data_IF_795773259261
#
_entry.id   IF_795773259261
#
_cell.length_a   1.000
_cell.length_b   1.000
_cell.length_c   1.000
_cell.angle_alpha   90.00
_cell.angle_beta   90.00
_cell.angle_gamma   90.00
#
_symmetry.space_group_name_H-M   'P 1'
#
loop_
_entity.id
_entity.type
_entity.pdbx_description
1 polymer ?
#
# COMPACT_ATOMS: atom_id res chain seq x y z
N UNK A 1 23.05 -41.04 -7.52
CA UNK A 1 21.69 -41.12 -7.93
C UNK A 1 20.79 -40.79 -6.63
N UNK A 2 21.04 -41.04 -5.41
CA UNK A 2 20.65 -39.82 -4.52
C UNK A 2 20.33 -38.53 -4.67
N UNK A 3 21.33 -37.31 -5.27
CA UNK A 3 21.21 -35.84 -5.45
C UNK A 3 19.66 -35.41 -6.08
N UNK A 4 19.37 -36.37 -7.05
CA UNK A 4 18.52 -35.99 -8.30
C UNK A 4 17.02 -36.15 -8.05
N UNK A 5 16.90 -36.95 -6.53
CA UNK A 5 15.57 -37.29 -6.46
C UNK A 5 15.35 -36.36 -5.30
N UNK A 6 16.08 -35.31 -4.45
CA UNK A 6 15.88 -34.85 -3.38
C UNK A 6 15.53 -33.16 -4.05
N UNK A 7 15.88 -33.28 -5.17
CA UNK A 7 15.80 -31.60 -6.08
C UNK A 7 14.14 -32.17 -6.56
N UNK A 8 14.04 -32.98 -7.22
CA UNK A 8 12.77 -33.34 -7.47
C UNK A 8 11.46 -33.10 -6.75
N UNK A 9 11.32 -33.82 -5.66
CA UNK A 9 10.85 -33.42 -4.85
C UNK A 9 10.63 -32.41 -3.55
N UNK A 10 11.39 -31.23 -3.90
CA UNK A 10 11.29 -30.00 -3.44
C UNK A 10 10.85 -29.00 -4.71
N UNK A 11 11.09 -29.33 -6.12
CA UNK A 11 10.42 -28.39 -6.83
C UNK A 11 8.82 -29.06 -6.84
N UNK A 12 8.48 -30.38 -6.45
CA UNK A 12 6.89 -30.45 -6.46
C UNK A 12 6.59 -29.71 -5.12
N UNK A 13 6.89 -29.97 -4.07
CA UNK A 13 6.59 -28.89 -2.57
C UNK A 13 6.22 -27.27 -3.12
N UNK A 14 7.05 -26.97 -3.77
CA UNK A 14 6.99 -25.58 -3.87
C UNK A 14 5.81 -25.52 -5.18
N UNK A 15 6.00 -26.15 -6.19
CA UNK A 15 4.41 -26.12 -7.06
C UNK A 15 3.47 -26.47 -5.97
N UNK A 16 2.96 -27.28 -5.38
CA UNK A 16 2.07 -27.60 -4.64
C UNK A 16 1.46 -26.42 -3.80
N UNK A 17 2.71 -25.90 -2.85
CA UNK A 17 2.49 -24.65 -2.32
C UNK A 17 1.57 -23.46 -3.18
N UNK A 18 2.44 -23.81 -4.02
CA UNK A 18 2.06 -22.39 -5.27
C UNK A 18 0.53 -22.25 -5.83
N UNK A 19 -0.31 -23.75 -5.88
CA UNK A 19 -1.66 -24.00 -6.35
C UNK A 19 -2.63 -23.83 -5.14
N UNK A 20 -2.23 -23.80 -4.08
CA UNK A 20 -2.73 -23.61 -2.94
C UNK A 20 -3.01 -22.15 -2.70
N UNK A 21 -2.17 -21.18 -2.31
CA UNK A 21 -1.72 -20.21 -2.75
C UNK A 21 -3.00 -19.61 -3.69
N UNK A 22 -2.55 -19.88 -4.89
CA UNK A 22 -3.86 -19.62 -5.52
C UNK A 22 -4.85 -20.13 -5.87
N UNK A 23 -5.08 -20.48 -5.34
CA UNK A 23 -6.29 -21.20 -5.01
C UNK A 23 -7.23 -20.30 -3.37
N UNK A 24 -6.31 -19.73 -2.74
CA UNK A 24 -6.62 -19.39 -1.44
C UNK A 24 -6.97 -17.65 -2.43
N UNK A 25 -5.93 -17.20 -2.74
CA UNK A 25 -6.09 -15.79 -3.67
C UNK A 25 -7.07 -15.60 -4.83
N UNK A 26 -7.40 -16.48 -5.28
CA UNK A 26 -8.81 -16.68 -6.01
C UNK A 26 -9.72 -16.00 -5.52
N UNK A 27 -9.86 -16.18 -4.10
CA UNK A 27 -11.63 -16.52 -3.37
C UNK A 27 -11.27 -15.36 -2.69
N UNK A 28 -12.52 -13.93 -3.20
CA UNK A 28 -12.61 -12.65 -2.56
C UNK A 28 -12.76 -12.74 -0.67
N UNK A 29 -13.43 -13.50 -1.11
CA UNK A 29 -14.08 -14.19 0.57
C UNK A 29 -12.85 -14.36 1.81
N UNK A 30 -11.54 -14.46 1.24
CA UNK A 30 -10.38 -15.13 2.09
C UNK A 30 -9.62 -14.58 2.06
N UNK A 31 -9.36 -13.64 3.36
CA UNK A 31 -8.49 -12.50 3.74
C UNK A 31 -6.54 -13.49 3.15
N UNK A 32 -5.99 -12.55 3.10
CA UNK A 32 -4.57 -12.25 2.94
C UNK A 32 -3.68 -13.27 4.40
N UNK A 33 -4.46 -12.59 5.26
CA UNK A 33 -4.11 -13.04 6.87
C UNK A 33 -4.36 -14.90 6.79
N UNK A 34 -5.44 -15.55 6.69
CA UNK A 34 -6.12 -16.80 6.47
C UNK A 34 -5.10 -17.41 5.32
N UNK A 35 -4.58 -16.31 4.31
CA UNK A 35 -3.78 -17.44 3.74
C UNK A 35 -2.64 -17.77 3.75
N UNK A 36 -1.94 -16.70 4.41
CA UNK A 36 -0.90 -16.75 5.17
C UNK A 36 -0.52 -17.61 6.18
N UNK A 37 -1.83 -17.96 7.15
CA UNK A 37 -1.46 -18.83 8.58
C UNK A 37 -2.57 -20.35 7.53
N UNK A 38 -2.56 -20.81 6.83
CA UNK A 38 -3.01 -21.67 6.12
C UNK A 38 -1.70 -22.27 5.29
N UNK A 39 -1.19 -20.74 4.58
CA UNK A 39 0.52 -21.25 4.13
C UNK A 39 1.51 -21.91 5.23
N UNK A 40 1.36 -21.43 6.16
CA UNK A 40 2.07 -21.66 7.42
C UNK A 40 1.90 -22.85 7.99
N UNK A 41 0.68 -23.42 8.06
CA UNK A 41 0.18 -24.47 9.06
C UNK A 41 0.40 -25.62 7.85
N UNK A 42 0.84 -25.69 6.19
CA UNK A 42 1.06 -26.75 5.19
C UNK A 42 2.47 -26.53 5.55
N UNK A 43 3.68 -26.22 6.10
CA UNK A 43 4.99 -26.47 6.02
C UNK A 43 4.91 -27.62 6.43
N UNK A 44 4.34 -28.32 7.31
CA UNK A 44 4.92 -29.44 8.00
C UNK A 44 3.91 -30.35 7.60
N UNK A 45 3.45 -30.43 6.17
CA UNK A 45 2.50 -31.66 5.73
C UNK A 45 3.14 -32.38 4.80
N UNK A 46 2.25 -33.64 4.54
CA UNK A 46 3.23 -34.27 3.63
C UNK A 46 2.64 -34.11 1.99
N UNK A 47 3.47 -34.33 1.28
CA UNK A 47 2.99 -33.81 0.15
C UNK A 47 1.37 -34.54 -0.62
N UNK A 48 0.96 -35.59 -0.38
CA UNK A 48 -0.28 -36.77 0.15
C UNK A 48 -1.05 -35.68 0.63
N UNK A 49 -0.97 -35.55 1.97
CA UNK A 49 -1.89 -34.31 2.70
C UNK A 49 -1.98 -33.23 1.85
N UNK A 50 -1.26 -32.14 1.14
CA UNK A 50 -1.42 -31.05 0.53
C UNK A 50 -2.24 -31.03 -0.70
N UNK A 51 -1.88 -32.58 -1.23
CA UNK A 51 -2.37 -32.81 -2.33
C UNK A 51 -4.69 -32.76 -2.44
N UNK A 52 -4.42 -33.58 -1.16
CA UNK A 52 -5.43 -33.65 -0.59
C UNK A 52 -6.57 -32.79 0.01
N UNK A 53 -5.58 -31.50 0.37
CA UNK A 53 -6.03 -30.41 1.49
C UNK A 53 -6.33 -29.30 -0.55
N UNK A 54 -5.58 -29.12 -1.22
CA UNK A 54 -5.88 -28.69 -2.71
C UNK A 54 -7.69 -29.47 -3.24
N UNK A 55 -7.16 -30.60 -3.15
CA UNK A 55 -8.21 -30.84 -4.25
C UNK A 55 -9.69 -30.69 -3.22
N UNK A 56 -9.89 -30.72 -1.83
CA UNK A 56 -10.95 -30.51 -1.11
C UNK A 56 -11.21 -28.63 -1.14
N UNK A 57 -10.37 -27.88 -1.22
CA UNK A 57 -10.30 -26.36 -0.99
C UNK A 57 -10.36 -25.89 -3.07
N UNK A 58 -10.73 -26.66 -3.90
CA UNK A 58 -10.85 -26.43 -5.08
C UNK A 58 -12.34 -26.93 -5.22
N UNK A 59 -12.33 -28.25 -4.20
CA UNK A 59 -14.18 -28.22 -4.17
C UNK A 59 -14.87 -27.07 -3.71
N UNK A 60 -14.89 -26.89 -2.39
CA UNK A 60 -15.33 -25.88 -1.84
C UNK A 60 -15.44 -24.76 -2.64
N UNK A 61 -14.40 -24.00 -2.94
CA UNK A 61 -14.73 -22.81 -4.18
C UNK A 61 -14.76 -23.00 -5.12
N UNK A 62 -15.42 -24.49 -5.91
CA UNK A 62 -16.40 -24.31 -7.20
C UNK A 62 -17.58 -24.43 -6.91
N UNK A 63 -17.86 -25.03 -5.62
CA UNK A 63 -18.99 -24.90 -4.97
C UNK A 63 -19.54 -23.66 -4.75
N UNK A 64 -19.18 -23.11 -4.16
CA UNK A 64 -19.25 -21.55 -3.88
C UNK A 64 -19.14 -20.26 -5.09
N UNK A 65 -18.82 -20.08 -5.81
CA UNK A 65 -18.54 -20.35 -7.35
C UNK A 65 -19.72 -20.31 -8.19
N UNK A 66 -20.18 -21.34 -8.16
CA UNK A 66 -21.52 -21.88 -9.00
C UNK A 66 -22.75 -21.52 -8.27
N UNK A 67 -22.99 -21.78 -6.92
CA UNK A 67 -24.14 -21.27 -5.92
C UNK A 67 -23.99 -19.62 -5.79
N UNK A 68 -22.43 -19.08 -5.68
CA UNK A 68 -22.50 -17.27 -5.77
C UNK A 68 -23.01 -16.88 -7.28
N UNK A 69 -23.09 -17.41 -8.33
CA UNK A 69 -23.54 -17.04 -9.60
C UNK A 69 -25.11 -16.68 -9.62
N UNK A 70 -26.06 -17.24 -8.59
CA UNK A 70 -27.31 -17.30 -8.91
C UNK A 70 -28.27 -16.27 -7.90
N UNK A 71 -27.76 -15.53 -6.69
CA UNK A 71 -28.25 -15.18 -5.63
C UNK A 71 -28.07 -13.84 -6.08
N UNK A 72 -29.48 -13.12 -5.88
CA UNK A 72 -30.36 -11.69 -5.79
C UNK A 72 -30.36 -11.10 -4.50
N UNK A 73 -30.05 -12.32 -3.83
CA UNK A 73 -30.94 -12.44 -1.85
C UNK A 73 -30.04 -12.94 -0.88
N UNK A 74 -29.57 -11.67 0.00
CA UNK A 74 -28.70 -11.72 1.43
C UNK A 74 -29.06 -13.26 2.08
N UNK A 75 -30.15 -13.56 2.36
CA UNK A 75 -30.28 -14.91 3.06
C UNK A 75 -29.58 -15.73 2.40
N UNK A 76 -29.93 -16.12 1.26
CA UNK A 76 -29.61 -17.05 0.68
C UNK A 76 -28.17 -17.37 0.66
N UNK A 77 -26.98 -15.89 0.76
CA UNK A 77 -25.63 -15.82 0.65
C UNK A 77 -24.95 -16.78 2.17
N UNK A 78 -26.14 -16.28 3.24
CA UNK A 78 -25.89 -16.75 4.79
C UNK A 78 -25.66 -18.28 4.29
N UNK A 79 -27.13 -19.14 3.86
CA UNK A 79 -27.21 -20.68 4.13
C UNK A 79 -25.91 -20.49 2.71
N UNK A 80 -25.73 -20.76 2.16
CA UNK A 80 -24.29 -21.06 1.32
C UNK A 80 -22.78 -20.74 1.95
N UNK A 81 -22.95 -19.82 2.68
CA UNK A 81 -21.71 -19.64 3.62
C UNK A 81 -21.58 -20.96 4.65
N UNK A 82 -22.87 -21.25 5.01
CA UNK A 82 -23.02 -22.02 6.05
C UNK A 82 -22.55 -23.55 5.82
N UNK A 83 -23.51 -24.06 4.58
CA UNK A 83 -22.79 -25.05 3.92
C UNK A 83 -21.04 -24.83 3.35
N UNK A 84 -20.90 -24.09 2.60
CA UNK A 84 -19.09 -24.32 2.74
C UNK A 84 -18.42 -24.50 3.95
N UNK A 85 -19.25 -23.64 5.32
CA UNK A 85 -18.43 -24.53 6.43
C UNK A 85 -19.10 -25.47 7.15
N UNK A 86 -19.89 -26.14 6.79
CA UNK A 86 -20.13 -27.38 7.18
C UNK A 86 -19.37 -28.18 6.72
N UNK A 87 -18.68 -28.21 5.07
CA UNK A 87 -18.11 -28.60 4.42
C UNK A 87 -16.72 -28.40 4.91
N UNK A 88 -16.14 -27.63 5.25
CA UNK A 88 -15.24 -27.51 6.22
C UNK A 88 -14.97 -28.23 7.17
N UNK A 89 -16.03 -27.77 8.04
CA UNK A 89 -15.69 -28.50 9.09
C UNK A 89 -16.14 -30.04 9.25
N UNK A 90 -16.41 -30.83 8.24
CA UNK A 90 -16.24 -32.81 8.22
C UNK A 90 -15.16 -32.27 7.50
N UNK A 91 -13.98 -31.78 7.11
CA UNK A 91 -12.77 -32.23 6.74
C UNK A 91 -11.97 -31.45 8.17
N UNK A 92 -12.32 -30.81 8.64
CA UNK A 92 -11.28 -30.72 10.32
C UNK A 92 -11.92 -32.05 11.43
N UNK A 93 -13.03 -32.87 10.83
CA UNK A 93 -13.09 -34.11 11.65
C UNK A 93 -11.67 -35.28 11.32
N UNK A 94 -11.23 -34.88 9.79
CA UNK A 94 -10.48 -36.25 9.21
C UNK A 94 -9.14 -35.42 9.18
N UNK A 95 -8.83 -34.41 9.86
CA UNK A 95 -7.47 -33.27 9.61
C UNK A 95 -6.46 -33.11 10.61
N UNK A 96 -7.35 -33.18 11.87
CA UNK A 96 -7.22 -32.26 12.97
C UNK A 96 -7.88 -30.72 13.43
N UNK A 97 -8.08 -31.19 14.66
CA UNK A 97 -8.57 -29.66 15.16
C UNK A 97 -7.99 -27.87 15.42
N UNK A 98 -6.35 -28.03 15.06
CA UNK A 98 -5.87 -26.86 15.83
C UNK A 98 -5.83 -25.99 14.32
N UNK A 99 -5.72 -26.35 13.18
CA UNK A 99 -5.46 -25.88 12.00
C UNK A 99 -6.69 -24.83 11.27
N UNK A 100 -8.08 -26.04 11.35
CA UNK A 100 -8.97 -25.11 10.48
C UNK A 100 -10.02 -24.75 11.28
N UNK A 101 -10.08 -24.91 13.15
CA UNK A 101 -10.48 -23.92 13.86
C UNK A 101 -10.21 -22.70 13.83
N UNK A 102 -9.00 -22.55 13.59
CA UNK A 102 -8.31 -20.81 13.41
C UNK A 102 -8.39 -20.49 11.98
N UNK A 103 -8.28 -20.99 10.92
CA UNK A 103 -8.88 -20.71 9.46
C UNK A 103 -10.65 -19.75 9.78
N UNK A 104 -11.25 -20.97 10.57
CA UNK A 104 -12.75 -20.67 10.47
C UNK A 104 -13.01 -19.52 11.53
N UNK A 105 -12.31 -19.74 12.47
CA UNK A 105 -12.50 -18.33 13.08
C UNK A 105 -12.15 -17.17 12.84
N UNK A 106 -10.89 -17.05 12.03
CA UNK A 106 -10.45 -15.86 11.20
C UNK A 106 -11.65 -15.79 9.96
N UNK A 107 -12.26 -16.40 9.23
CA UNK A 107 -13.68 -16.19 8.54
C UNK A 107 -14.73 -15.54 9.38
N UNK A 108 -14.82 -15.97 11.09
CA UNK A 108 -15.86 -15.65 11.43
C UNK A 108 -16.01 -14.29 12.34
N UNK A 109 -13.94 -13.60 12.71
CA UNK A 109 -13.75 -12.79 12.75
C UNK A 109 -13.24 -11.57 12.61
N UNK A 110 -13.48 -11.56 10.84
CA UNK A 110 -13.17 -10.51 10.00
C UNK A 110 -15.14 -10.75 9.53
N UNK A 111 -15.31 -8.82 9.88
CA UNK A 111 -16.40 -8.32 9.81
C UNK A 111 -16.29 -8.64 7.79
N UNK A 112 -16.45 -10.03 7.17
CA UNK A 112 -17.12 -9.45 6.20
C UNK A 112 -18.51 -9.79 5.67
N UNK A 113 -18.66 -8.54 5.65
CA UNK A 113 -20.07 -8.02 5.79
C UNK A 113 -20.33 -8.27 4.27
N UNK A 114 -21.35 -9.66 4.09
CA UNK A 114 -21.69 -10.26 2.57
C UNK A 114 -21.96 -8.91 1.22
N UNK A 115 -22.27 -7.85 1.96
CA UNK A 115 -22.31 -6.71 0.76
C UNK A 115 -21.14 -6.72 0.12
N UNK A 116 -19.82 -7.12 0.76
CA UNK A 116 -18.78 -7.13 -0.21
C UNK A 116 -18.59 -7.99 -1.37
N UNK A 117 -19.31 -9.62 -1.48
CA UNK A 117 -19.65 -10.45 -1.88
C UNK A 117 -19.79 -10.41 -3.54
N UNK A 118 -20.56 -9.20 -3.21
CA UNK A 118 -21.34 -8.86 -5.34
C UNK A 118 -20.44 -8.71 -6.38
N UNK A 119 -18.84 -9.38 -6.63
CA UNK A 119 -18.53 -9.46 -7.49
C UNK A 119 -17.28 -10.04 -7.46
N UNK A 120 -17.15 -11.01 -6.55
CA UNK A 120 -15.85 -12.01 -6.71
C UNK A 120 -14.59 -12.54 -7.12
N UNK A 121 -14.04 -11.22 -7.37
CA UNK A 121 -12.68 -10.60 -7.96
C UNK A 121 -12.05 -10.11 -7.05
N UNK A 122 -10.53 -9.72 -7.25
CA UNK A 122 -9.77 -8.68 -6.72
C UNK A 122 -10.13 -7.56 -8.62
N UNK A 123 -10.16 -6.88 -8.36
CA UNK A 123 -10.33 -6.05 -9.11
C UNK A 123 -9.76 -4.34 -9.16
N UNK A 124 -9.34 -3.81 -10.26
CA UNK A 124 -8.77 -2.32 -9.95
C UNK A 124 -9.50 -1.37 -9.42
N UNK A 125 -10.70 -1.74 -9.84
CA UNK A 125 -12.18 -0.85 -8.92
C UNK A 125 -12.23 -1.22 -7.91
N UNK A 126 -12.19 -2.91 -6.77
CA UNK A 126 -12.13 -2.95 -5.73
C UNK A 126 -10.87 -2.42 -4.77
N UNK A 127 -9.59 -2.44 -5.52
CA UNK A 127 -8.73 -1.63 -5.00
C UNK A 127 -8.95 -0.01 -4.52
N UNK A 128 -9.66 0.39 -5.80
CA UNK A 128 -9.74 1.61 -5.78
C UNK A 128 -10.74 2.35 -4.60
N UNK A 129 -11.66 1.52 -4.64
CA UNK A 129 -12.76 2.20 -3.49
C UNK A 129 -12.78 1.54 -1.83
N UNK A 130 -11.14 0.69 -2.19
CA UNK A 130 -10.79 0.20 -0.67
C UNK A 130 -9.71 1.40 -0.41
N UNK A 131 -9.19 2.41 -1.49
CA UNK A 131 -7.96 3.24 -1.07
C UNK A 131 -8.79 4.30 -0.76
N UNK A 132 -10.11 4.66 -1.00
CA UNK A 132 -11.10 5.94 -1.19
C UNK A 132 -11.20 5.84 0.38
N UNK A 133 -11.69 4.87 0.98
CA UNK A 133 -11.67 4.97 2.32
C UNK A 133 -10.90 5.37 3.58
N UNK A 134 -9.26 5.42 2.90
CA UNK A 134 -8.13 5.99 3.67
C UNK A 134 -7.48 6.75 3.12
N UNK A 135 -7.81 7.39 1.58
CA UNK A 135 -7.40 8.53 0.92
C UNK A 135 -7.93 9.52 0.19
N UNK A 136 -8.12 10.51 1.03
CA UNK A 136 -9.36 11.32 0.26
C UNK A 136 -8.83 12.18 -0.38
N UNK A 137 -9.45 13.20 -0.92
CA UNK A 137 -9.07 13.95 -2.40
C UNK A 137 -8.02 13.73 -3.30
N UNK A 138 -8.07 12.78 -3.40
CA UNK A 138 -7.27 11.87 -4.54
C UNK A 138 -7.24 10.98 -5.27
N UNK A 139 -8.31 11.49 -6.07
CA UNK A 139 -8.74 10.39 -6.62
C UNK A 139 -8.16 9.31 -8.12
N UNK A 140 -7.43 10.53 -8.99
CA UNK A 140 -6.31 10.33 -9.64
C UNK A 140 -5.30 9.40 -9.35
N UNK A 141 -4.77 9.86 -8.08
CA UNK A 141 -3.76 9.01 -7.43
C UNK A 141 -4.52 7.51 -7.30
N UNK A 142 -5.39 7.63 -6.30
CA UNK A 142 -5.92 6.34 -5.60
C UNK A 142 -6.27 5.75 -7.24
N UNK A 143 -6.72 5.74 -8.23
CA UNK A 143 -7.24 5.59 -9.74
C UNK A 143 -6.11 4.81 -10.46
N UNK A 144 -4.55 5.72 -10.58
CA UNK A 144 -3.60 5.20 -11.20
C UNK A 144 -2.83 3.94 -10.12
N UNK A 145 -2.99 4.02 -9.16
CA UNK A 145 -2.33 2.98 -7.45
C UNK A 145 -3.07 1.73 -7.79
N UNK A 146 -4.13 1.89 -7.73
CA UNK A 146 -5.12 0.69 -7.83
C UNK A 146 -5.10 -0.09 -9.13
N UNK A 147 -4.61 0.60 -10.04
CA UNK A 147 -4.47 -0.20 -11.32
C UNK A 147 -2.69 -1.02 -11.43
N UNK A 148 -1.59 -0.08 -11.34
CA UNK A 148 -0.68 -0.22 -10.72
C UNK A 148 -0.28 -1.84 -9.67
N UNK A 149 -0.95 -1.36 -8.74
CA UNK A 149 -0.93 -2.69 -7.74
C UNK A 149 -1.87 -4.27 -8.26
N UNK A 150 -2.91 -3.75 -8.86
CA UNK A 150 -3.86 -4.87 -9.69
C UNK A 150 -2.66 -5.54 -10.65
N UNK A 151 -1.96 -4.82 -11.44
CA UNK A 151 -0.65 -5.37 -12.68
C UNK A 151 0.35 -6.12 -11.99
N UNK A 152 0.82 -5.55 -10.85
CA UNK A 152 1.48 -6.39 -9.71
C UNK A 152 1.19 -7.49 -9.30
N UNK A 153 0.48 -7.75 -8.65
CA UNK A 153 -0.56 -9.11 -8.07
C UNK A 153 -0.67 -9.96 -9.65
N UNK A 154 -1.43 -9.47 -10.46
CA UNK A 154 -1.43 -10.54 -11.85
C UNK A 154 0.01 -11.02 -12.60
N UNK A 155 0.83 -9.91 -12.15
CA UNK A 155 2.90 -10.27 -12.82
C UNK A 155 2.99 -11.23 -11.97
N UNK A 156 3.00 -11.23 -10.91
CA UNK A 156 3.64 -11.81 -9.60
C UNK A 156 2.96 -13.30 -9.37
N UNK A 157 1.37 -13.41 -10.03
CA UNK A 157 1.10 -14.79 -9.41
C UNK A 157 0.82 -15.84 -10.58
N UNK A 158 2.06 -15.74 -11.42
CA UNK A 158 1.90 -16.58 -13.32
C UNK A 158 0.78 -16.59 -13.44
N UNK A 159 -0.15 -15.77 -13.71
CA UNK A 159 -1.33 -15.73 -14.46
C UNK A 159 -1.10 -15.53 -16.05
N UNK A 160 -1.77 -16.74 -16.66
CA UNK A 160 -1.29 -16.57 -18.35
C UNK A 160 -1.71 -15.20 -18.92
N UNK A 161 -1.57 -13.93 -18.26
CA UNK A 161 -1.93 -12.97 -18.57
C UNK A 161 -0.39 -12.09 -18.28
N UNK A 162 0.40 -12.48 -19.32
CA UNK A 162 1.62 -11.19 -19.71
C UNK A 162 1.01 -9.73 -19.30
N UNK A 163 2.03 -9.33 -18.16
CA UNK A 163 1.60 -8.10 -18.04
C UNK A 163 2.94 -7.27 -17.94
N UNK A 164 2.57 -5.77 -18.51
CA UNK A 164 3.97 -5.41 -18.77
C UNK A 164 4.43 -4.89 -17.22
N UNK A 165 5.51 -4.36 -16.89
CA UNK A 165 5.88 -3.59 -15.62
C UNK A 165 5.02 -2.42 -15.29
N UNK A 166 4.41 -2.26 -14.52
CA UNK A 166 3.67 -0.91 -14.29
C UNK A 166 4.61 0.03 -13.35
N UNK A 167 5.24 0.71 -13.50
CA UNK A 167 5.87 1.65 -12.35
C UNK A 167 5.04 2.48 -12.10
N UNK A 168 5.39 3.64 -11.35
CA UNK A 168 4.36 4.53 -11.76
C UNK A 168 5.18 5.94 -10.57
N UNK A 169 5.32 7.26 -11.31
CA UNK A 169 5.59 8.26 -10.71
C UNK A 169 4.50 9.26 -9.58
N UNK A 170 4.47 9.98 -8.91
CA UNK A 170 3.72 10.47 -8.11
C UNK A 170 4.60 11.79 -7.37
N UNK A 171 4.10 13.10 -7.99
CA UNK A 171 4.39 14.00 -7.87
C UNK A 171 3.28 14.87 -7.62
N UNK A 172 3.65 16.21 -6.61
CA UNK A 172 2.84 17.19 -6.34
C UNK A 172 3.15 17.29 -4.51
N UNK A 173 2.62 18.10 -3.45
CA UNK A 173 2.72 18.55 -2.44
C UNK A 173 2.99 17.73 -1.43
N UNK A 174 3.93 18.09 -0.35
CA UNK A 174 3.94 17.02 0.45
C UNK A 174 2.52 16.64 1.95
N UNK A 175 2.55 15.79 2.50
CA UNK A 175 1.60 15.51 3.51
C UNK A 175 0.13 15.67 3.34
N UNK A 176 -0.15 14.90 1.84
CA UNK A 176 -1.58 14.35 1.26
C UNK A 176 -1.74 13.36 0.81
N UNK A 177 -0.36 12.33 1.62
CA UNK A 177 -0.93 11.09 1.42
C UNK A 177 -0.26 9.96 0.81
N UNK A 178 0.85 10.23 -0.23
CA UNK A 178 1.39 9.85 -1.02
C UNK A 178 2.16 8.50 -0.86
N UNK A 179 2.89 8.50 0.47
CA UNK A 179 3.32 7.02 1.11
C UNK A 179 2.27 6.65 1.67
N UNK A 180 1.63 6.68 2.21
CA UNK A 180 0.62 6.58 3.36
C UNK A 180 -0.64 5.30 2.54
N UNK A 181 -1.10 6.35 1.03
CA UNK A 181 -2.29 4.98 0.60
C UNK A 181 -1.24 3.79 -0.30
N UNK A 182 0.12 3.99 -0.61
CA UNK A 182 0.77 2.73 -0.89
C UNK A 182 0.96 1.78 0.26
N UNK A 183 1.19 2.35 1.39
CA UNK A 183 1.33 1.53 2.36
C UNK A 183 0.43 0.71 2.89
N UNK A 184 -0.70 1.46 2.90
CA UNK A 184 -2.17 0.66 3.14
C UNK A 184 -2.70 -0.11 2.12
N UNK A 185 -2.59 0.28 0.98
CA UNK A 185 -3.07 -0.88 0.10
C UNK A 185 -1.97 -1.70 -0.11
N UNK A 186 -0.79 -1.84 0.21
CA UNK A 186 -0.35 -2.98 0.58
C UNK A 186 -0.10 -3.78 1.48
N UNK A 187 0.04 -2.98 2.77
CA UNK A 187 -0.41 -3.72 4.18
C UNK A 187 -2.15 -4.95 3.79
N UNK A 188 -3.15 -4.32 3.31
CA UNK A 188 -4.65 -4.78 3.22
C UNK A 188 -4.47 -5.69 2.47
N UNK A 189 -3.71 -5.87 1.26
CA UNK A 189 -3.20 -7.03 0.50
C UNK A 189 -1.99 -7.80 1.12
N UNK A 190 -1.58 -7.62 1.95
CA UNK A 190 -0.70 -8.10 2.13
C UNK A 190 0.58 -9.19 1.13
N UNK A 191 1.16 -7.43 0.73
CA UNK A 191 2.17 -7.35 -0.35
C UNK A 191 3.39 -6.85 0.44
N UNK A 192 4.32 -7.64 0.26
CA UNK A 192 5.63 -7.29 1.22
C UNK A 192 5.66 -5.51 0.55
N UNK A 193 6.27 -4.59 1.28
CA UNK A 193 6.30 -3.28 1.03
C UNK A 193 7.70 -3.01 1.98
N UNK A 194 8.62 -1.60 0.76
CA UNK A 194 9.75 -1.11 1.48
C UNK A 194 9.77 -0.14 0.74
N UNK A 195 10.62 1.04 1.64
CA UNK A 195 10.57 2.52 1.18
C UNK A 195 12.19 2.88 1.36
N UNK A 196 12.56 3.40 0.57
CA UNK A 196 14.14 3.60 -0.16
C UNK A 196 13.81 5.26 0.02
N UNK A 197 14.76 6.10 1.25
CA UNK A 197 14.68 7.62 1.39
C UNK A 197 15.83 8.04 0.42
N UNK A 198 15.43 8.46 -0.38
CA UNK A 198 16.53 9.35 -2.02
C UNK A 198 17.25 10.03 -1.49
N UNK A 199 17.01 10.75 -0.52
CA UNK A 199 18.09 11.50 0.21
C UNK A 199 18.87 10.95 0.94
N UNK A 200 18.61 9.72 1.69
CA UNK A 200 20.22 8.85 2.43
C UNK A 200 20.76 8.03 1.50
N UNK A 201 20.17 7.50 0.17
CA UNK A 201 21.41 6.72 -0.51
C UNK A 201 22.33 6.84 -0.46
N UNK A 202 22.95 5.63 -1.01
CA UNK A 202 24.60 6.16 -1.71
C UNK A 202 24.77 4.50 -2.54
N UNK A 203 25.56 4.99 -3.36
CA UNK A 203 25.83 3.92 -4.80
C UNK A 203 26.40 2.83 -4.02
N UNK A 204 26.62 1.43 -4.53
CA UNK A 204 27.09 0.22 -3.88
C UNK A 204 28.50 0.24 -3.73
N UNK A 205 28.96 0.38 -3.04
CA UNK A 205 30.81 -0.22 -2.13
C UNK A 205 31.12 1.65 -1.48
N UNK A 206 29.62 2.25 -1.42
CA UNK A 206 29.94 3.78 -0.46
C UNK A 206 29.16 3.63 0.43
N UNK A 207 30.16 3.27 1.82
CA UNK A 207 29.16 3.37 3.52
C UNK A 207 28.43 4.40 3.69
N UNK A 208 27.13 3.62 3.58
CA UNK A 208 25.72 4.16 3.69
C UNK A 208 24.89 3.23 3.14
N UNK A 209 23.24 3.87 3.36
CA UNK A 209 22.39 3.55 3.05
C UNK A 209 22.18 2.41 1.38
N UNK A 210 21.85 1.45 0.71
CA UNK A 210 21.99 1.37 -0.53
C UNK A 210 20.49 0.91 -0.56
N UNK A 211 20.23 0.50 -2.33
CA UNK A 211 18.56 0.68 -2.53
C UNK A 211 18.10 -0.49 -2.39
N UNK A 212 19.28 -1.34 -2.65
CA UNK A 212 19.19 -3.09 -1.99
C UNK A 212 19.16 -3.62 -0.69
N UNK A 213 19.31 -2.76 0.27
CA UNK A 213 19.18 -2.45 1.52
C UNK A 213 17.49 -2.83 2.02
N UNK A 214 16.97 -1.94 0.88
CA UNK A 214 15.26 -2.53 1.56
C UNK A 214 14.99 -3.76 0.92
N UNK A 215 15.55 -4.79 0.38
CA UNK A 215 15.06 -6.04 0.13
C UNK A 215 15.55 -6.82 0.89
N UNK A 216 16.61 -6.71 1.79
CA UNK A 216 17.35 -6.87 3.08
C UNK A 216 16.77 -6.98 4.41
N UNK A 217 15.98 -5.77 4.65
CA UNK A 217 15.16 -5.13 5.56
C UNK A 217 13.55 -6.22 5.17
N UNK A 218 13.00 -6.22 4.26
CA UNK A 218 11.91 -6.86 3.91
C UNK A 218 12.19 -8.56 3.85
N UNK A 219 13.16 -8.64 3.48
CA UNK A 219 13.63 -10.78 3.73
C UNK A 219 13.60 -10.92 5.15
N UNK A 220 14.05 -9.76 5.65
CA UNK A 220 14.46 -10.33 7.45
C UNK A 220 13.05 -10.19 8.35
N UNK A 221 11.96 -9.10 7.75
CA UNK A 221 10.43 -8.71 8.20
C UNK A 221 9.23 -10.22 7.74
N UNK A 222 9.66 -10.49 6.41
CA UNK A 222 8.79 -11.26 5.76
C UNK A 222 9.18 -12.61 5.56
N UNK A 223 10.60 -12.92 6.17
CA UNK A 223 11.09 -14.33 5.95
C UNK A 223 11.32 -15.02 4.23
N UNK A 224 10.14 -14.29 3.88
CA UNK A 224 10.76 -14.95 1.98
C UNK A 224 10.15 -13.84 1.58
N UNK A 225 10.82 -13.59 0.43
CA UNK A 225 10.42 -12.03 -0.55
C UNK A 225 10.34 -12.97 -2.19
N UNK A 226 9.28 -13.33 -2.65
CA UNK A 226 8.79 -13.80 -3.54
C UNK A 226 8.41 -13.00 -4.53
N UNK A 227 8.04 -11.31 -4.24
CA UNK A 227 7.64 -9.87 -4.71
C UNK A 227 7.57 -8.91 -4.05
N UNK A 228 7.39 -7.74 -4.15
CA UNK A 228 7.60 -6.47 -3.40
C UNK A 228 7.34 -5.20 -4.31
N UNK A 229 6.30 -4.49 -3.51
CA UNK A 229 6.40 -3.10 -4.10
C UNK A 229 7.60 -2.20 -3.32
N UNK A 230 8.17 -1.31 -4.02
CA UNK A 230 9.21 -0.59 -3.02
C UNK A 230 8.51 1.06 -3.94
N UNK A 231 8.58 1.93 -2.59
CA UNK A 231 8.69 3.46 -2.71
C UNK A 231 9.79 3.54 -2.47
N UNK A 232 9.90 4.69 -3.74
CA UNK A 232 11.42 6.08 -3.41
C UNK A 232 11.05 6.66 -3.28
N UNK A 233 11.08 7.26 -1.78
CA UNK A 233 10.18 8.85 -1.42
C UNK A 233 11.23 9.80 -1.44
N UNK A 234 11.04 11.38 -1.44
CA UNK A 234 11.99 12.42 -1.96
C UNK A 234 13.05 11.83 -2.78
N UNK A 235 11.96 11.12 -4.28
CA UNK A 235 13.09 10.77 -5.14
C UNK A 235 13.56 12.07 -6.47
N UNK A 236 13.04 13.37 -5.99
CA UNK A 236 13.23 14.35 -6.28
C UNK A 236 15.17 14.99 -6.15
N UNK A 237 15.15 14.37 -4.68
CA UNK A 237 16.77 15.19 -4.18
C UNK A 237 17.61 13.88 -4.95
N UNK A 238 17.66 13.22 -5.50
CA UNK A 238 18.95 12.30 -6.35
C UNK A 238 19.14 13.07 -7.63
N UNK A 239 18.60 14.55 -8.14
CA UNK A 239 19.20 15.11 -8.56
C UNK A 239 19.86 16.05 -8.37
N UNK A 240 21.09 16.31 -8.90
CA UNK A 240 22.16 17.25 -8.22
C UNK A 240 21.04 18.84 -8.77
N UNK A 241 21.88 20.12 -8.40
CA UNK A 241 21.09 21.15 -8.86
C UNK A 241 21.62 21.47 -9.98
N UNK A 242 22.50 20.42 -10.67
CA UNK A 242 22.71 20.82 -12.26
C UNK A 242 22.24 19.74 -13.00
N UNK A 243 21.26 19.07 -12.39
CA UNK A 243 20.40 17.86 -13.04
C UNK A 243 21.06 16.39 -13.24
N UNK A 244 22.34 16.51 -12.58
CA UNK A 244 22.76 15.34 -13.02
C UNK A 244 22.58 14.30 -12.17
N UNK A 245 22.82 13.19 -12.37
CA UNK A 245 22.28 11.69 -10.93
C UNK A 245 24.12 11.61 -10.89
N UNK A 246 24.30 10.88 -9.69
CA UNK A 246 25.47 9.90 -9.77
C UNK A 246 24.70 8.70 -10.69
N UNK A 247 25.73 9.00 -11.54
CA UNK A 247 25.54 7.97 -12.94
C UNK A 247 25.48 5.97 -12.36
N UNK A 248 26.30 5.79 -11.13
CA UNK A 248 25.78 4.50 -10.78
C UNK A 248 25.06 4.73 -9.98
N UNK A 249 24.02 5.22 -8.89
CA UNK A 249 23.19 5.16 -8.35
C UNK A 249 21.74 5.38 -9.44
N UNK A 250 22.13 5.47 -10.40
CA UNK A 250 21.22 5.73 -11.37
C UNK A 250 21.09 4.15 -12.05
N UNK A 251 22.06 3.61 -12.61
CA UNK A 251 22.49 2.25 -13.10
C UNK A 251 21.69 1.51 -12.42
N UNK A 252 22.03 1.86 -11.09
CA UNK A 252 21.48 0.68 -9.80
C UNK A 252 19.38 0.67 -9.75
N UNK A 253 19.68 2.17 -9.76
CA UNK A 253 17.78 2.23 -9.56
C UNK A 253 16.84 1.89 -10.94
N UNK A 254 17.92 1.60 -12.15
CA UNK A 254 17.22 1.45 -13.71
C UNK A 254 17.32 -0.42 -13.35
N UNK A 255 18.21 -0.71 -12.63
CA UNK A 255 17.92 -2.23 -12.58
C UNK A 255 16.40 -2.87 -11.88
N UNK A 256 16.23 -1.96 -11.11
CA UNK A 256 15.22 -1.94 -10.11
C UNK A 256 13.83 -2.11 -10.63
N UNK A 257 14.02 -0.72 -11.81
CA UNK A 257 12.96 -0.36 -12.93
C UNK A 257 12.42 -1.28 -14.24
N UNK A 258 13.58 -2.06 -14.84
CA UNK A 258 13.36 -3.21 -15.50
C UNK A 258 12.69 -4.16 -15.18
N UNK A 259 12.28 -4.76 -16.42
CA UNK A 259 11.43 -6.32 -16.40
C UNK A 259 12.58 -7.61 -16.63
N UNK A 260 13.97 -7.26 -16.89
CA UNK A 260 14.61 -8.07 -17.04
C UNK A 260 15.92 -9.14 -16.16
N UNK A 261 16.36 -8.46 -15.42
CA UNK A 261 17.32 -8.34 -14.07
C UNK A 261 16.75 -9.36 -13.18
N UNK A 262 17.89 -9.94 -12.58
CA UNK A 262 17.78 -10.31 -11.26
C UNK A 262 18.53 -9.71 -10.26
N UNK A 263 18.11 -9.38 -8.90
CA UNK A 263 18.43 -8.58 -8.27
C UNK A 263 18.80 -9.99 -6.86
N UNK A 264 20.59 -9.33 -6.47
CA UNK A 264 20.95 -9.99 -5.82
C UNK A 264 20.88 -9.27 -4.59
N UNK A 265 20.74 -9.98 -3.24
CA UNK A 265 20.88 -8.99 -1.79
C UNK A 265 20.77 -9.63 -0.61
N UNK A 266 22.08 -9.38 -0.36
CA UNK A 266 22.63 -10.54 1.31
C UNK A 266 20.60 -11.04 2.40
N UNK A 267 20.89 -12.24 3.25
CA UNK A 267 19.36 -12.02 4.10
C UNK A 267 19.40 -11.22 4.68
N UNK A 268 20.88 -11.06 5.76
CA UNK A 268 21.14 -10.26 6.46
C UNK A 268 22.20 -9.53 6.87
N UNK A 269 22.24 -8.70 7.27
CA UNK A 269 23.28 -7.65 7.81
C UNK A 269 24.35 -8.35 8.43
N UNK A 270 24.30 -9.80 8.39
CA UNK A 270 25.65 -10.83 9.34
C UNK A 270 26.67 -10.61 8.19
N UNK A 271 28.08 -10.78 8.74
CA UNK A 271 29.27 -11.19 8.29
C UNK A 271 29.01 -12.36 7.76
N UNK A 272 29.19 -12.87 6.23
CA UNK A 272 28.88 -14.55 5.55
C UNK A 272 27.66 -14.71 5.97
N UNK A 273 26.62 -13.60 5.38
CA UNK A 273 25.17 -14.07 5.14
C UNK A 273 25.19 -14.22 3.78
N UNK A 274 23.89 -15.21 3.65
CA UNK A 274 23.78 -15.88 2.31
C UNK A 274 22.99 -15.05 1.67
N UNK A 275 23.10 -15.20 0.08
CA UNK A 275 22.58 -14.23 -0.76
C UNK A 275 21.11 -14.79 -1.18
N UNK A 276 20.49 -14.01 -1.63
CA UNK A 276 18.79 -14.56 -2.08
C UNK A 276 18.75 -13.64 -3.35
N UNK A 277 17.71 -14.33 -4.03
CA UNK A 277 17.84 -13.29 -5.73
C UNK A 277 16.55 -13.13 -5.88
N UNK A 278 16.30 -12.10 -6.17
CA UNK A 278 14.11 -11.84 -6.47
C UNK A 278 14.73 -11.27 -7.96
N UNK A 279 13.85 -11.58 -9.24
CA UNK A 279 13.94 -11.12 -10.33
C UNK A 279 13.04 -9.63 -10.19
N UNK A 280 13.68 -9.08 -11.47
CA UNK A 280 13.10 -7.13 -11.06
C UNK A 280 11.60 -7.39 -11.71
N UNK A 281 11.17 -8.37 -12.26
CA UNK A 281 9.66 -8.29 -12.73
C UNK A 281 8.68 -8.76 -11.75
N UNK A 282 9.32 -9.14 -10.50
CA UNK A 282 8.45 -9.58 -9.07
C UNK A 282 8.65 -8.45 -8.21
N UNK A 283 9.51 -6.89 -9.08
CA UNK A 283 9.70 -5.72 -7.97
C UNK A 283 8.74 -4.98 -8.41
N UNK A 284 7.49 -4.25 -8.04
CA UNK A 284 7.04 -2.98 -8.35
C UNK A 284 8.01 -1.56 -8.27
N UNK A 285 8.13 -0.85 -8.89
CA UNK A 285 8.57 0.98 -8.27
C UNK A 285 8.10 1.57 -8.75
N UNK A 286 7.64 2.24 -7.22
CA UNK A 286 6.69 3.27 -7.29
C UNK A 286 7.46 4.95 -6.38
N UNK A 287 7.81 5.50 -7.40
CA UNK A 287 8.88 6.58 -7.21
C UNK A 287 7.80 8.10 -6.33
N UNK A 288 8.34 8.87 -5.29
CA UNK A 288 7.60 9.92 -5.11
C UNK A 288 8.45 11.32 -4.20
N UNK A 289 7.99 12.39 -5.01
CA UNK A 289 8.69 13.73 -4.59
C UNK A 289 7.86 14.87 -4.72
N UNK A 290 8.26 15.77 -4.05
CA UNK A 290 7.68 16.95 -4.38
C UNK A 290 7.90 17.70 -6.19
N UNK A 291 8.97 17.17 -6.50
CA UNK A 291 9.45 17.82 -7.69
C UNK A 291 9.04 18.98 -7.99
N UNK A 292 9.55 20.29 -7.24
CA UNK A 292 9.72 21.52 -7.48
C UNK A 292 10.03 22.43 -8.70
N UNK A 293 10.61 21.82 -8.92
CA UNK A 293 11.53 21.98 -10.42
C UNK A 293 10.42 21.49 -11.77
N UNK A 294 9.64 20.44 -11.22
CA UNK A 294 8.52 20.75 -12.31
C UNK A 294 7.83 21.76 -12.58
N UNK A 295 7.66 22.86 -11.55
CA UNK A 295 6.50 23.42 -11.58
C UNK A 295 7.80 24.98 -12.09
N UNK A 296 8.88 24.90 -11.75
CA UNK A 296 9.75 25.95 -12.25
C UNK A 296 9.49 25.68 -13.77
N UNK A 297 9.73 24.46 -14.67
CA UNK A 297 9.72 23.76 -15.72
C UNK A 297 8.46 24.37 -16.57
N UNK A 298 7.42 24.00 -16.28
CA UNK A 298 6.26 24.32 -16.34
C UNK A 298 6.31 26.06 -16.69
N UNK A 299 6.61 26.61 -15.39
CA UNK A 299 6.65 28.43 -15.38
C UNK A 299 7.24 29.04 -16.69
N UNK A 300 8.17 28.11 -16.79
CA UNK A 300 9.38 28.43 -17.62
C UNK A 300 8.59 28.58 -19.20
N UNK A 301 8.09 27.45 -19.27
CA UNK A 301 7.45 26.98 -20.84
C UNK A 301 6.64 27.58 -21.07
N UNK A 302 5.71 27.81 -19.99
CA UNK A 302 4.17 29.24 -19.99
C UNK A 302 4.62 30.36 -20.66
N UNK A 303 5.79 30.93 -19.97
CA UNK A 303 6.76 32.44 -19.90
C UNK A 303 7.35 32.52 -21.65
N UNK A 304 7.86 31.37 -22.13
CA UNK A 304 8.44 31.47 -23.24
C UNK A 304 7.18 31.21 -24.22
N UNK A 305 5.87 30.73 -24.60
CA UNK A 305 4.88 30.63 -25.26
C UNK A 305 3.48 31.02 -24.47
N UNK A 306 3.52 32.65 -25.08
CA UNK A 306 2.68 33.42 -24.59
C UNK A 306 1.40 33.71 -25.06
N UNK A 307 0.88 32.35 -25.91
CA UNK A 307 -0.27 32.44 -26.68
C UNK A 307 -1.56 32.45 -25.95
N UNK A 308 -1.93 33.35 -25.44
CA UNK A 308 -3.15 33.56 -24.73
C UNK A 308 -3.24 34.08 -23.38
N UNK A 309 -2.78 34.00 -22.72
CA UNK A 309 -2.18 34.56 -21.16
C UNK A 309 -1.08 35.56 -20.94
N UNK A 310 -1.85 36.83 -20.26
CA UNK A 310 -1.07 37.73 -19.86
C UNK A 310 0.30 37.38 -18.78
N UNK A 311 1.82 37.34 -18.57
CA UNK A 311 2.41 37.09 -17.71
C UNK A 311 2.49 37.52 -16.46
N UNK A 312 1.24 38.58 -15.90
CA UNK A 312 0.67 38.77 -14.89
C UNK A 312 -0.24 37.98 -14.64
N UNK A 313 -0.84 36.67 -14.68
CA UNK A 313 -1.78 35.87 -14.60
C UNK A 313 -1.22 34.90 -13.26
N UNK A 314 0.02 34.01 -13.61
CA UNK A 314 0.87 32.85 -12.91
C UNK A 314 1.17 33.76 -11.66
N UNK A 315 1.16 34.88 -11.33
CA UNK A 315 1.85 35.63 -10.03
C UNK A 315 1.39 35.03 -8.57
N UNK A 316 -0.40 35.02 -8.91
CA UNK A 316 -1.45 34.74 -8.17
C UNK A 316 -1.56 33.13 -7.92
N UNK A 317 -0.93 32.46 -8.34
CA UNK A 317 -1.22 30.73 -8.51
C UNK A 317 -1.23 30.44 -7.31
N UNK A 318 -1.58 29.31 -6.31
CA UNK A 318 -1.11 28.63 -5.60
C UNK A 318 0.03 27.69 -6.11
N UNK A 319 0.64 26.82 -4.97
CA UNK A 319 1.95 26.34 -5.60
C UNK A 319 1.02 25.08 -5.88
N UNK A 320 0.01 24.47 -5.84
CA UNK A 320 -0.94 23.45 -6.03
C UNK A 320 -1.48 23.15 -7.34
N UNK A 321 -2.01 24.81 -7.77
CA UNK A 321 -2.55 24.93 -8.83
C UNK A 321 -1.25 25.04 -10.10
N UNK A 322 -0.04 25.51 -9.83
CA UNK A 322 1.09 25.00 -10.84
C UNK A 322 1.29 24.05 -11.01
N UNK A 323 1.12 22.95 -10.54
CA UNK A 323 1.54 21.12 -10.78
C UNK A 323 0.29 20.95 -11.41
N UNK A 324 -1.37 21.41 -11.87
CA UNK A 324 -2.01 21.46 -13.07
C UNK A 324 -1.57 22.30 -13.57
N UNK A 325 -0.67 23.01 -14.43
CA UNK A 325 -0.05 23.01 -15.64
C UNK A 325 1.12 22.23 -15.93
N UNK A 326 1.41 21.34 -15.61
CA UNK A 326 2.56 20.38 -15.43
C UNK A 326 2.42 19.23 -16.63
N UNK A 327 2.94 19.62 -17.80
CA UNK A 327 3.05 18.46 -18.92
C UNK A 327 3.74 17.02 -18.99
N UNK A 328 3.97 16.54 -19.90
CA UNK A 328 4.62 15.72 -20.58
C UNK A 328 6.26 15.98 -20.69
N UNK A 329 6.07 17.00 -21.03
CA UNK A 329 7.68 17.62 -21.50
C UNK A 329 8.54 18.09 -20.40
N UNK A 330 7.66 18.53 -19.43
CA UNK A 330 8.10 19.50 -17.97
C UNK A 330 8.51 18.10 -17.44
N UNK A 331 8.02 16.89 -17.29
CA UNK A 331 8.81 15.85 -16.39
C UNK A 331 9.48 15.21 -17.29
N UNK A 332 9.72 15.00 -18.47
CA UNK A 332 10.91 14.73 -18.60
C UNK A 332 12.04 15.59 -19.08
N UNK A 333 11.63 16.80 -19.08
CA UNK A 333 13.15 17.45 -18.50
C UNK A 333 13.50 17.55 -17.58
N UNK A 334 12.71 17.62 -16.60
CA UNK A 334 13.19 17.14 -15.09
C UNK A 334 13.26 15.92 -14.54
N UNK A 335 13.39 14.72 -15.49
CA UNK A 335 13.82 14.27 -15.02
C UNK A 335 15.45 13.66 -15.64
N UNK A 336 15.67 14.30 -16.71
CA UNK A 336 16.83 14.73 -17.17
C UNK A 336 17.50 13.24 -17.65
N UNK A 337 16.59 11.92 -18.05
CA UNK A 337 16.71 11.19 -18.99
C UNK A 337 15.64 10.24 -19.57
N UNK A 338 15.99 9.94 -20.56
CA UNK A 338 14.76 9.58 -21.64
C UNK A 338 14.95 7.90 -21.09
N UNK A 339 15.41 7.19 -20.37
CA UNK A 339 15.47 5.68 -19.75
C UNK A 339 14.83 5.83 -19.04
N UNK A 340 14.89 6.92 -17.92
CA UNK A 340 14.38 6.67 -16.69
C UNK A 340 12.61 6.75 -16.77
N UNK A 341 12.66 8.24 -18.23
CA UNK A 341 11.26 8.59 -18.52
C UNK A 341 10.32 7.25 -19.03
N UNK A 342 11.36 6.43 -19.71
CA UNK A 342 10.88 5.29 -20.15
C UNK A 342 10.77 4.45 -19.62
N UNK A 343 11.20 4.00 -18.62
CA UNK A 343 11.14 3.00 -17.49
C UNK A 343 10.15 3.39 -16.80
N UNK A 344 9.90 4.24 -16.07
CA UNK A 344 8.62 4.60 -15.21
C UNK A 344 7.13 4.31 -15.93
N UNK A 345 7.53 5.35 -16.58
CA UNK A 345 6.20 5.16 -18.00
C UNK A 345 4.80 5.96 -17.69
N UNK A 346 4.19 5.50 -16.34
CA UNK A 346 3.18 6.40 -15.60
C UNK A 346 3.55 7.46 -14.43
N UNK A 347 2.69 8.65 -14.62
CA UNK A 347 3.01 10.04 -14.02
C UNK A 347 1.35 9.84 -13.23
N UNK A 348 1.18 10.30 -12.35
CA UNK A 348 -0.02 10.80 -11.52
C UNK A 348 0.30 12.22 -10.58
N UNK A 349 -0.47 12.75 -10.52
CA UNK A 349 -0.04 14.50 -9.88
C UNK A 349 -0.96 13.70 -8.02
N UNK A 350 -0.96 14.54 -7.24
CA UNK A 350 -1.54 14.26 -6.00
C UNK A 350 -1.63 16.15 -5.98
N UNK A 351 -2.80 16.39 -5.26
CA UNK A 351 -3.31 18.05 -4.86
C UNK A 351 -3.15 18.31 -3.73
N UNK A 352 -3.17 19.48 -3.24
CA UNK A 352 -3.10 19.78 -2.02
C UNK A 352 -4.67 19.69 -1.40
N UNK A 353 -4.75 19.56 0.08
CA UNK A 353 -6.01 18.77 0.54
C UNK A 353 -6.46 20.51 0.89
N UNK A 354 -7.91 20.30 0.69
CA UNK A 354 -8.56 21.52 1.37
C UNK A 354 -9.45 21.41 2.66
N UNK A 355 -9.82 22.07 3.29
CA UNK A 355 -10.35 22.18 4.46
C UNK A 355 -11.46 21.40 4.50
N UNK A 356 -12.26 21.12 3.21
CA UNK A 356 -13.32 20.02 3.83
C UNK A 356 -12.87 18.64 3.95
N UNK A 357 -11.64 18.52 2.97
CA UNK A 357 -11.24 17.47 2.68
C UNK A 357 -10.52 17.03 3.54
N UNK A 358 -9.42 18.02 5.11
CA UNK A 358 -9.30 18.12 6.08
C UNK A 358 -10.24 17.01 7.44
N UNK A 359 -11.18 17.83 6.90
CA UNK A 359 -12.74 17.71 7.97
C UNK A 359 -13.13 15.99 7.79
N UNK A 360 -12.91 15.99 6.47
CA UNK A 360 -13.85 14.31 5.71
C UNK A 360 -12.35 13.45 6.58
N UNK A 361 -11.59 13.75 6.52
CA UNK A 361 -10.38 12.58 6.99
C UNK A 361 -10.47 12.50 8.57
N UNK A 362 -10.60 13.20 9.60
CA UNK A 362 -10.93 13.66 10.88
C UNK A 362 -12.16 12.76 10.99
N UNK A 363 -13.40 13.10 10.54
CA UNK A 363 -14.32 12.34 10.82
C UNK A 363 -14.47 10.90 10.05
N UNK A 364 -14.23 11.27 9.11
CA UNK A 364 -15.07 9.59 8.06
C UNK A 364 -13.73 8.95 7.43
N UNK A 365 -12.50 9.41 7.65
CA UNK A 365 -11.57 8.17 7.12
C UNK A 365 -11.18 7.26 8.03
N UNK A 366 -10.51 6.06 7.48
CA UNK A 366 -10.22 4.88 8.55
C UNK A 366 -8.63 5.37 8.78
N UNK A 367 -7.94 4.73 10.07
CA UNK A 367 -7.25 4.84 10.53
C UNK A 367 -6.12 6.08 10.83
N UNK A 368 -7.29 7.13 10.99
CA UNK A 368 -7.01 8.53 11.00
C UNK A 368 -5.68 8.77 12.24
N UNK A 369 -4.90 10.04 12.01
CA UNK A 369 -4.33 10.43 13.53
C UNK A 369 -5.54 10.55 14.89
N UNK A 370 -6.62 11.10 14.55
CA UNK A 370 -7.46 10.93 15.65
C UNK A 370 -8.02 9.48 15.87
N UNK A 371 -7.59 8.16 15.45
CA UNK A 371 -8.07 7.06 15.56
C UNK A 371 -7.45 6.86 16.37
N UNK A 372 -5.75 7.25 16.30
CA UNK A 372 -4.57 7.13 17.17
C UNK A 372 -5.02 7.67 18.31
N UNK A 373 -5.18 8.54 18.86
CA UNK A 373 -5.63 9.26 19.87
C UNK A 373 -6.97 8.58 20.78
N UNK A 374 -7.40 8.28 19.97
CA UNK A 374 -9.49 7.53 20.36
C UNK A 374 -8.75 6.07 21.00
N UNK A 375 -7.76 5.32 19.95
CA UNK A 375 -7.26 3.71 20.70
C UNK A 375 -6.51 4.53 22.19
N UNK A 376 -5.51 5.30 22.45
CA UNK A 376 -4.82 5.74 23.33
C UNK A 376 -5.80 6.06 24.49
N UNK A 377 -6.93 6.78 24.14
CA UNK A 377 -7.80 7.55 25.20
C UNK A 377 -8.59 6.05 25.89
N UNK A 378 -8.71 5.12 24.82
CA UNK A 378 -9.89 3.85 25.40
C UNK A 378 -9.07 3.16 25.91
N UNK A 379 -7.61 2.81 26.12
CA UNK A 379 -7.02 2.14 26.82
C UNK A 379 -6.86 2.69 28.12
N UNK A 380 -7.21 3.66 28.78
CA UNK A 380 -7.27 4.23 29.96
C UNK A 380 -8.84 4.72 30.13
N UNK A 381 -9.56 4.11 30.05
CA UNK A 381 -10.89 4.07 29.73
C UNK A 381 -11.85 5.67 29.60
N UNK A 382 -11.21 5.92 28.70
CA UNK A 382 -11.18 7.87 28.48
C UNK A 382 -12.26 7.59 26.98
N UNK A 383 -13.54 8.41 26.94
CA UNK A 383 -13.83 8.77 25.63
C UNK A 383 -13.35 9.84 25.20
N UNK A 384 -12.92 10.11 24.16
CA UNK A 384 -12.24 11.04 22.60
C UNK A 384 -13.74 11.43 22.11
N UNK A 385 -14.20 12.41 21.91
CA UNK A 385 -15.41 12.74 21.21
C UNK A 385 -14.60 13.55 20.29
N UNK A 386 -15.18 14.07 19.11
CA UNK A 386 -15.05 15.42 18.36
C UNK A 386 -16.44 15.81 17.83
N UNK A 387 -16.86 17.52 17.66
CA UNK A 387 -17.73 17.52 17.10
C UNK A 387 -17.28 18.32 16.05
N UNK A 388 -18.31 18.64 14.66
CA UNK A 388 -18.14 19.14 13.49
C UNK A 388 -17.33 20.19 13.33
N UNK A 389 -17.99 21.04 14.28
CA UNK A 389 -17.20 22.47 14.86
C UNK A 389 -15.54 22.50 15.24
N UNK A 390 -15.61 21.40 15.90
CA UNK A 390 -13.96 20.97 16.35
C UNK A 390 -13.31 20.67 15.54
N UNK A 391 -14.07 19.80 14.38
CA UNK A 391 -12.98 19.39 12.83
C UNK A 391 -12.62 20.47 12.54
N UNK A 392 -13.45 21.18 12.48
CA UNK A 392 -13.28 22.43 11.17
C UNK A 392 -12.35 23.20 11.45
N UNK A 393 -12.24 23.84 13.07
CA UNK A 393 -11.64 24.57 13.86
C UNK A 393 -9.79 24.03 13.56
N UNK A 394 -9.65 22.79 13.75
CA UNK A 394 -8.30 22.01 13.31
C UNK A 394 -8.43 21.88 12.08
N UNK A 395 -8.87 21.66 11.41
CA UNK A 395 -8.83 21.62 9.82
C UNK A 395 -8.42 22.74 9.21
N UNK A 396 -8.99 24.58 9.61
CA UNK A 396 -8.99 25.50 9.44
C UNK A 396 -6.96 25.88 9.64
N UNK A 397 -6.80 25.22 10.80
CA UNK A 397 -5.66 25.73 11.48
C UNK A 397 -4.37 24.97 10.48
N UNK A 398 -4.60 23.84 10.41
CA UNK A 398 -4.00 22.42 9.87
C UNK A 398 -3.70 23.28 8.34
N UNK A 399 -4.62 23.42 7.68
CA UNK A 399 -4.46 24.34 6.47
C UNK A 399 -4.13 25.08 6.64
N UNK A 400 -4.18 26.08 7.26
CA UNK A 400 -3.04 27.33 7.21
C UNK A 400 -1.60 27.24 7.54
N UNK A 401 -1.06 26.01 8.31
CA UNK A 401 -0.23 25.85 8.05
C UNK A 401 0.59 25.30 7.22
N UNK A 402 -0.28 24.64 6.28
CA UNK A 402 0.64 24.40 4.56
C UNK A 402 1.68 22.96 4.69
N UNK A 403 0.76 22.15 5.58
CA UNK A 403 1.60 21.09 5.81
C UNK A 403 0.77 19.45 5.85
N UNK A 404 -0.43 19.65 5.56
CA UNK A 404 -1.15 18.38 4.67
C UNK A 404 -1.86 17.59 6.19
N UNK A 405 -2.23 16.97 6.23
CA UNK A 405 -2.64 16.02 7.19
C UNK A 405 -1.49 15.84 8.27
N UNK A 406 -0.29 15.67 8.21
CA UNK A 406 0.93 16.69 8.84
C UNK A 406 0.39 17.26 10.12
N UNK A 407 -0.21 18.30 9.67
CA UNK A 407 -0.52 19.19 10.54
C UNK A 407 -2.10 18.74 11.24
N UNK A 408 -2.67 17.99 11.29
CA UNK A 408 -4.11 17.47 11.80
C UNK A 408 -3.18 16.82 12.80
N UNK A 409 -2.18 15.84 12.95
CA UNK A 409 -1.70 15.41 13.77
C UNK A 409 -0.64 16.05 15.13
N UNK A 410 -0.27 17.08 14.17
CA UNK A 410 0.80 17.97 15.24
C UNK A 410 -0.60 18.70 15.84
N UNK A 411 -1.46 19.28 15.31
CA UNK A 411 -2.55 20.19 16.03
C UNK A 411 -3.59 19.15 17.26
N UNK A 412 -3.66 18.02 16.63
CA UNK A 412 -4.27 17.03 17.74
C UNK A 412 -3.57 17.03 19.01
N UNK A 413 -2.26 16.68 19.05
CA UNK A 413 -1.49 16.71 19.55
C UNK A 413 -0.95 17.77 20.59
N UNK A 414 -1.19 18.93 20.25
CA UNK A 414 -0.92 20.31 20.40
C UNK A 414 -1.92 20.44 22.21
N UNK A 415 -3.30 20.18 21.07
CA UNK A 415 -4.21 20.42 21.91
C UNK A 415 -4.99 19.51 23.09
N UNK A 416 -3.97 18.26 22.69
CA UNK A 416 -3.98 16.89 23.85
C UNK A 416 -3.17 16.71 24.74
N UNK A 417 -2.09 17.48 24.67
CA UNK A 417 -1.17 17.50 25.74
C UNK A 417 -1.49 17.39 26.69
N UNK A 418 -2.20 18.07 27.30
CA UNK A 418 -1.96 18.23 28.44
C UNK A 418 -3.00 17.10 29.52
N UNK A 419 -4.46 16.85 28.84
CA UNK A 419 -5.29 15.54 28.72
C UNK A 419 -4.06 13.96 28.39
N UNK A 420 -2.93 14.00 27.39
CA UNK A 420 -2.61 12.68 27.75
C UNK A 420 -1.45 12.66 28.54
N UNK A 421 -0.71 13.88 29.34
CA UNK A 421 0.06 14.01 30.36
C UNK A 421 -0.13 13.42 31.76
N UNK A 422 -1.85 13.94 31.85
CA UNK A 422 -2.31 14.12 33.02
C UNK A 422 -3.52 12.87 33.43
N UNK A 423 -3.16 11.73 32.20
CA UNK A 423 -4.62 10.68 31.48
C UNK A 423 -4.66 10.00 33.59
N UNK A 424 -5.79 9.61 34.02
CA UNK A 424 -6.29 8.80 34.95
C UNK A 424 -7.36 8.05 34.55
N UNK A 425 -7.00 6.77 35.16
CA UNK A 425 -8.23 5.81 34.62
C UNK A 425 -9.00 5.86 35.61
N UNK A 426 -10.19 6.20 34.95
CA UNK A 426 -11.96 6.75 35.16
C UNK A 426 -12.57 7.08 33.71
N UNK A 427 -13.67 6.61 34.30
CA UNK A 427 -14.70 6.96 33.09
C UNK A 427 -14.78 8.51 32.61
N UNK A 428 -14.62 8.61 31.77
CA UNK A 428 -15.00 10.42 31.52
C UNK A 428 -14.79 10.35 30.17
N UNK A 429 -15.36 11.67 29.51
CA UNK A 429 -15.48 11.86 27.94
C UNK A 429 -14.55 13.28 27.86
N UNK A 430 -14.24 13.57 26.75
CA UNK A 430 -13.08 14.14 25.98
C UNK A 430 -14.27 14.93 25.50
N UNK A 431 -14.72 15.78 25.14
CA UNK A 431 -15.22 16.27 24.16
C UNK A 431 -13.97 17.72 22.95
N UNK A 432 -14.01 17.57 21.88
CA UNK A 432 -13.35 18.29 21.06
C UNK A 432 -13.92 19.01 20.44
N UNK A 433 -14.69 19.90 20.64
CA UNK A 433 -15.54 21.16 20.68
C UNK A 433 -14.65 22.66 19.90
N UNK A 434 -15.44 23.41 19.04
CA UNK A 434 -14.39 25.07 18.77
C UNK A 434 -14.32 25.33 20.25
N UNK A 435 -14.59 25.51 21.14
CA UNK A 435 -14.07 26.43 22.19
C UNK A 435 -13.00 25.61 22.99
N UNK A 436 -12.79 24.58 22.79
CA UNK A 436 -12.31 23.36 23.54
C UNK A 436 -10.60 23.68 22.53
N UNK A 437 -10.48 23.67 21.21
CA UNK A 437 -9.69 24.19 20.51
C UNK A 437 -9.07 25.19 20.32
N UNK A 438 -10.06 26.52 20.35
CA UNK A 438 -9.19 27.76 20.09
C UNK A 438 -9.13 27.75 21.92
N UNK A 439 -9.45 27.23 23.30
CA UNK A 439 -8.27 27.47 24.36
C UNK A 439 -6.85 26.57 24.53
N UNK A 440 -6.64 25.52 23.74
CA UNK A 440 -5.62 24.92 23.47
C UNK A 440 -4.97 24.71 22.04
N UNK A 441 -5.13 25.71 21.42
CA UNK A 441 -4.25 26.08 20.40
C UNK A 441 -2.88 27.22 20.37
N UNK A 442 -2.12 26.51 20.12
CA UNK A 442 -0.94 27.54 20.84
C UNK A 442 -0.87 28.48 19.66
#
# INVERSE_FOLDING_TARGET
MTTVKTLKTNNKASLLDTSIRRLLFSNPSISIDVCRKVTDALKDKTEEEKELIRANLQESVTLYKEKAKDVDDKQHCCEIFDEVKEHMQQWENVYGKASLADVLSLIDSTDIKLNDLGTGYLTPNSIFEMLKEFVVGQEAYARYLSLTIYTHILRTQECAVHMPKANLLVYGPSGVGKTYGIQVVANKLGIPFGVVNCNTVVPEGIVGQQIKDVLTQAYMKYKHLDNIIIFFDEFDKLFTENGHYNDRLLEELLLFLDDNNTISYPESYKAYSEYQQIPSKNITCIVGGMFQSLREAAKKRLSVNPMGFATSEFGHLSEGQMYELVNREDLKKVLHSDELYGRIGHFVRVNDLTTEQLVEILLQARETPLDNLRNYFSHHDVQLVITEEGAEEIATAAYNQKVGVRGLKSILWDILEDEMHNVDHGKRTICINREYVQKHLK
#
